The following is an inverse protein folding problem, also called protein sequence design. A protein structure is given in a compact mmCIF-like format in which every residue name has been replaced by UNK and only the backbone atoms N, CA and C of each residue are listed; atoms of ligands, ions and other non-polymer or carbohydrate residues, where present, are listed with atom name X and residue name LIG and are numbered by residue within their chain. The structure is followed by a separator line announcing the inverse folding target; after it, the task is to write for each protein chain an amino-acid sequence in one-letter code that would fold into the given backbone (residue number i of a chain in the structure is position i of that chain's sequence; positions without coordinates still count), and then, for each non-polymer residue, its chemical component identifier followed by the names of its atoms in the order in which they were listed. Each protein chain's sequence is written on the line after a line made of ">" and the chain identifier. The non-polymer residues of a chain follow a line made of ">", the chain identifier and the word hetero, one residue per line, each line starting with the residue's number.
data_IF_368268685566
#
_entry.id   IF_368268685566
#
_cell.length_a   1.000
_cell.length_b   1.000
_cell.length_c   1.000
_cell.angle_alpha   90.00
_cell.angle_beta   90.00
_cell.angle_gamma   90.00
#
_symmetry.space_group_name_H-M   'P 1'
#
loop_
_entity.id
_entity.type
_entity.pdbx_description
1 polymer ?
#
# COMPACT_ATOMS: atom_id res chain seq x y z
N UNK A 1 -1.95 -53.90 33.04
CA UNK A 1 -2.01 -53.06 33.97
C UNK A 1 -0.74 -51.97 34.21
N UNK A 2 -0.60 -50.98 33.71
CA UNK A 2 -1.08 -49.87 33.39
C UNK A 2 -1.10 -49.17 32.83
N UNK A 3 -1.91 -48.27 32.34
CA UNK A 3 -1.79 -46.96 31.38
C UNK A 3 -1.19 -46.31 31.83
N UNK A 4 0.13 -45.08 31.03
CA UNK A 4 -0.11 -43.87 31.60
C UNK A 4 0.18 -43.03 30.18
N UNK A 5 -1.50 -42.47 30.04
CA UNK A 5 -1.82 -41.20 29.24
C UNK A 5 -1.16 -39.85 29.99
N UNK A 6 -0.62 -39.06 29.53
CA UNK A 6 -0.25 -37.82 29.99
C UNK A 6 -1.21 -36.94 29.05
N UNK A 7 -2.43 -36.38 29.36
CA UNK A 7 -3.27 -35.79 28.77
C UNK A 7 -3.12 -34.15 28.95
N UNK A 8 -2.74 -33.93 27.50
CA UNK A 8 -2.49 -32.32 27.16
C UNK A 8 -3.38 -31.52 27.52
N UNK A 9 -3.49 -30.65 28.34
CA UNK A 9 -4.83 -30.08 28.50
C UNK A 9 -4.65 -28.59 27.72
N UNK A 10 -5.98 -28.57 27.18
CA UNK A 10 -6.40 -27.11 26.23
C UNK A 10 -5.54 -25.57 26.61
N UNK A 11 -4.82 -25.24 25.89
CA UNK A 11 -4.00 -24.08 25.66
C UNK A 11 -5.29 -23.31 25.87
N UNK A 12 -5.46 -21.95 27.00
CA UNK A 12 -6.64 -21.14 27.13
C UNK A 12 -6.42 -20.15 26.21
N UNK A 13 -8.10 -19.78 25.68
CA UNK A 13 -7.87 -18.47 24.35
C UNK A 13 -7.57 -17.40 24.91
N UNK A 14 -6.47 -16.66 24.40
CA UNK A 14 -6.42 -15.94 24.50
C UNK A 14 -7.30 -14.41 24.33
N UNK A 15 -7.83 -13.86 24.98
CA UNK A 15 -8.96 -12.73 25.17
C UNK A 15 -8.52 -11.83 23.97
N UNK A 16 -9.26 -11.85 23.01
CA UNK A 16 -8.91 -10.88 21.93
C UNK A 16 -9.46 -9.31 22.77
N UNK A 17 -8.52 -8.66 22.87
CA UNK A 17 -8.95 -7.40 23.69
C UNK A 17 -9.49 -6.30 22.15
N UNK A 18 -10.65 -5.91 21.91
CA UNK A 18 -11.39 -5.36 21.54
C UNK A 18 -10.75 -4.03 22.27
N UNK A 19 -9.82 -3.32 21.28
CA UNK A 19 -9.27 -2.37 21.08
C UNK A 19 -10.37 -0.96 20.58
N UNK A 20 -11.20 -0.65 21.46
CA UNK A 20 -12.36 0.29 21.40
C UNK A 20 -11.88 1.39 19.68
N UNK A 21 -13.00 1.37 19.05
CA UNK A 21 -12.44 2.38 18.23
C UNK A 21 -12.02 4.13 18.71
N UNK A 22 -10.69 4.46 18.67
CA UNK A 22 -10.63 5.82 18.90
C UNK A 22 -11.44 6.83 17.87
N UNK A 23 -12.33 6.95 18.38
CA UNK A 23 -13.17 8.78 18.28
C UNK A 23 -12.26 9.45 18.60
N UNK A 24 -11.75 10.07 17.61
CA UNK A 24 -10.42 11.00 17.81
C UNK A 24 -11.65 12.52 18.12
N UNK A 25 -11.23 13.27 19.39
CA UNK A 25 -12.29 13.35 19.83
C UNK A 25 -12.61 14.95 19.25
N UNK A 26 -14.29 15.19 19.52
CA UNK A 26 -14.50 16.51 18.57
C UNK A 26 -13.82 17.94 19.29
N UNK A 27 -12.80 18.48 18.58
CA UNK A 27 -12.52 19.80 18.35
C UNK A 27 -13.18 20.20 17.58
N UNK A 28 -14.04 21.27 17.88
CA UNK A 28 -14.74 22.35 17.76
C UNK A 28 -14.09 23.16 16.85
N UNK A 29 -13.71 22.74 15.42
CA UNK A 29 -12.62 23.65 14.30
C UNK A 29 -14.09 24.49 13.92
N UNK A 30 -13.31 25.91 13.98
CA UNK A 30 -13.71 27.05 13.19
C UNK A 30 -14.23 26.89 11.94
N UNK A 31 -15.27 27.17 11.41
CA UNK A 31 -15.84 26.95 9.86
C UNK A 31 -15.08 27.50 9.26
N UNK A 32 -13.23 26.94 8.53
CA UNK A 32 -12.83 27.37 7.40
C UNK A 32 -13.56 27.16 6.02
N UNK A 33 -13.93 28.20 5.35
CA UNK A 33 -14.26 28.08 4.05
C UNK A 33 -13.72 27.05 3.09
N UNK A 34 -14.01 26.27 3.12
CA UNK A 34 -13.84 25.30 2.42
C UNK A 34 -14.65 24.60 1.02
N UNK A 35 -15.63 25.57 0.32
CA UNK A 35 -16.36 25.54 -0.36
C UNK A 35 -16.11 27.03 -0.79
N UNK A 36 -15.75 26.60 -2.56
CA UNK A 36 -15.39 28.18 -3.36
C UNK A 36 -16.93 27.56 -4.32
N UNK A 37 -18.01 27.99 -3.79
CA UNK A 37 -19.12 27.80 -5.36
C UNK A 37 -19.40 26.40 -4.69
N UNK A 38 -19.70 25.57 -5.73
CA UNK A 38 -20.29 24.00 -5.51
C UNK A 38 -19.17 22.95 -5.42
N UNK A 39 -17.70 23.58 -5.14
CA UNK A 39 -16.33 22.72 -5.27
C UNK A 39 -16.21 22.13 -3.60
N UNK A 40 -15.66 21.13 -3.20
CA UNK A 40 -15.20 20.82 -1.61
C UNK A 40 -13.82 20.55 -1.97
N UNK A 41 -13.11 21.18 -1.07
CA UNK A 41 -11.65 21.33 -1.08
C UNK A 41 -10.99 20.24 0.43
N UNK A 42 -10.12 19.08 0.05
CA UNK A 42 -9.85 18.21 1.19
C UNK A 42 -8.04 17.97 0.28
N UNK A 43 -7.30 17.75 1.42
CA UNK A 43 -5.98 16.93 0.86
C UNK A 43 -5.76 16.44 2.10
N UNK A 44 -5.69 16.40 3.35
CA UNK A 44 -5.05 15.44 4.60
C UNK A 44 -6.28 15.10 5.26
N UNK A 45 -6.05 13.98 5.73
CA UNK A 45 -6.70 13.04 6.55
C UNK A 45 -7.13 13.48 8.11
N UNK A 46 -6.33 14.37 8.47
CA UNK A 46 -6.43 15.25 9.43
C UNK A 46 -7.38 16.50 9.30
N UNK A 47 -7.42 17.28 8.18
CA UNK A 47 -8.37 17.93 7.58
C UNK A 47 -9.70 17.72 8.57
N UNK A 48 -10.50 18.76 8.81
CA UNK A 48 -11.96 18.57 9.29
C UNK A 48 -13.03 20.15 8.50
N UNK A 49 -13.57 20.00 7.51
CA UNK A 49 -14.73 18.53 7.75
C UNK A 49 -14.26 17.54 6.87
N UNK A 50 -13.65 17.48 5.92
CA UNK A 50 -13.56 16.56 4.93
C UNK A 50 -12.59 15.62 4.57
N UNK A 51 -11.83 15.64 5.72
CA UNK A 51 -10.63 14.67 5.14
C UNK A 51 -10.56 13.55 5.44
N UNK A 52 -12.29 12.71 5.56
CA UNK A 52 -12.89 11.68 5.35
C UNK A 52 -12.99 11.30 3.73
N UNK A 53 -12.92 12.38 2.70
CA UNK A 53 -12.42 11.84 1.42
C UNK A 53 -10.96 12.00 1.02
N UNK A 54 -10.01 11.74 2.05
CA UNK A 54 -8.33 11.49 1.63
C UNK A 54 -8.89 10.31 2.03
N UNK A 55 -7.88 9.77 1.05
CA UNK A 55 -7.40 7.88 0.62
C UNK A 55 -6.80 7.47 1.88
N UNK A 56 -5.84 7.88 2.26
CA UNK A 56 -5.17 7.91 3.77
C UNK A 56 -6.13 7.79 4.82
N UNK A 57 -7.03 8.24 4.98
CA UNK A 57 -8.20 8.57 6.01
C UNK A 57 -8.29 7.26 6.51
N UNK A 58 -8.40 6.88 7.83
CA UNK A 58 -8.50 5.80 8.76
C UNK A 58 -10.67 5.17 8.50
N UNK A 59 -10.50 4.53 7.39
CA UNK A 59 -11.88 4.23 7.56
C UNK A 59 -11.43 2.25 7.24
N UNK A 60 -11.96 1.52 8.07
CA UNK A 60 -12.00 0.14 8.20
C UNK A 60 -12.79 -0.35 6.80
N UNK A 61 -12.57 -1.48 6.14
CA UNK A 61 -13.71 -1.85 5.43
C UNK A 61 -13.61 -3.24 5.12
N UNK A 62 -14.51 -4.19 4.84
CA UNK A 62 -13.74 -5.68 4.15
C UNK A 62 -14.57 -5.85 2.72
N UNK A 63 -13.13 -5.60 1.84
CA UNK A 63 -13.28 -6.29 0.74
C UNK A 63 -14.22 -7.73 0.18
N UNK A 64 -15.21 -7.64 -0.21
CA UNK A 64 -16.27 -8.72 -0.80
C UNK A 64 -15.34 -9.49 -1.56
N UNK A 65 -14.44 -9.34 -2.60
CA UNK A 65 -14.01 -10.27 -3.63
C UNK A 65 -12.49 -10.69 -2.58
N UNK A 66 -11.69 -10.13 -1.94
CA UNK A 66 -10.68 -10.57 -1.04
C UNK A 66 -10.93 -11.54 0.34
N UNK A 67 -12.29 -11.00 0.58
CA UNK A 67 -12.53 -11.46 2.19
C UNK A 67 -11.43 -10.43 3.27
N UNK A 68 -10.39 -10.26 2.85
CA UNK A 68 -9.74 -9.10 3.43
C UNK A 68 -10.02 -7.81 3.99
N UNK A 69 -9.62 -7.62 5.04
CA UNK A 69 -10.35 -6.53 6.09
C UNK A 69 -9.05 -5.43 6.06
N UNK A 70 -9.30 -4.19 5.29
CA UNK A 70 -8.29 -2.84 5.22
C UNK A 70 -8.62 -1.87 5.91
N UNK A 71 -7.37 -1.47 6.68
CA UNK A 71 -7.89 0.24 7.40
C UNK A 71 -7.70 1.09 6.73
N UNK A 72 -7.58 1.58 5.38
CA UNK A 72 -8.28 2.62 4.59
C UNK A 72 -7.83 1.78 3.14
N UNK A 73 -8.50 2.94 2.89
CA UNK A 73 -8.78 2.99 1.13
C UNK A 73 -7.14 2.47 -0.03
N UNK A 74 -6.45 3.30 0.16
CA UNK A 74 -4.77 3.57 -0.11
C UNK A 74 -3.97 1.80 0.52
N UNK A 75 -4.19 1.65 1.63
CA UNK A 75 -3.81 0.21 1.79
C UNK A 75 -4.39 -0.91 0.62
N UNK A 76 -5.59 -0.63 0.36
CA UNK A 76 -6.07 -2.06 -0.15
C UNK A 76 -5.31 -1.50 -1.89
N UNK A 77 -5.07 -0.27 -2.46
CA UNK A 77 -4.69 0.11 -3.49
C UNK A 77 -3.26 -0.75 -3.79
N UNK A 78 -2.57 -0.65 -2.68
CA UNK A 78 -1.54 -0.96 -2.70
C UNK A 78 -1.08 -2.31 -2.10
N UNK A 79 -2.09 -3.22 -1.87
CA UNK A 79 -2.38 -4.75 -1.72
C UNK A 79 -2.55 -5.02 -2.91
N UNK A 80 -3.84 -4.61 -4.03
CA UNK A 80 -3.86 -5.05 -5.15
C UNK A 80 -2.84 -4.63 -6.03
N UNK A 81 -2.09 -3.52 -6.09
CA UNK A 81 -0.62 -3.37 -6.51
C UNK A 81 0.22 -4.33 -6.64
N UNK A 82 0.48 -5.25 -5.70
CA UNK A 82 0.98 -5.88 -5.38
C UNK A 82 0.99 -6.91 -5.56
N UNK A 83 -0.20 -7.50 -5.79
CA UNK A 83 -1.13 -8.77 -6.13
C UNK A 83 -1.13 -8.72 -7.41
N UNK A 84 -0.95 -7.74 -8.11
CA UNK A 84 -0.75 -7.69 -9.73
C UNK A 84 0.27 -7.45 -10.28
N UNK A 85 1.39 -7.01 -9.52
CA UNK A 85 2.72 -7.02 -9.82
C UNK A 85 3.06 -8.60 -9.19
N UNK A 86 2.67 -9.25 -8.82
CA UNK A 86 2.88 -11.15 -8.74
C UNK A 86 4.03 -11.36 -7.07
N UNK A 87 3.62 -10.11 -6.59
CA UNK A 87 4.72 -9.67 -5.26
C UNK A 87 3.73 -10.09 -3.79
N UNK A 88 3.54 -11.45 -3.42
CA UNK A 88 2.80 -11.82 -2.42
C UNK A 88 3.50 -11.17 -1.43
N UNK A 89 4.92 -11.14 -0.92
CA UNK A 89 5.42 -10.73 -0.01
C UNK A 89 5.11 -9.37 0.18
N UNK A 90 5.47 -8.25 -0.28
CA UNK A 90 4.99 -7.07 0.05
C UNK A 90 3.42 -7.08 -0.04
N UNK A 91 2.23 -7.44 -0.76
CA UNK A 91 1.15 -7.65 -0.23
C UNK A 91 1.18 -8.11 1.39
N UNK A 92 1.25 -9.26 1.23
CA UNK A 92 1.28 -9.37 3.44
C UNK A 92 2.42 -8.33 3.89
N UNK A 93 3.22 -7.82 3.89
CA UNK A 93 4.19 -6.88 4.38
C UNK A 93 3.05 -5.48 4.35
N UNK A 94 2.46 -4.75 3.25
CA UNK A 94 1.66 -4.34 3.49
C UNK A 94 0.27 -4.55 4.39
N UNK A 95 -0.32 -5.37 4.29
CA UNK A 95 -1.37 -6.06 5.19
C UNK A 95 -0.81 -5.65 6.90
N UNK A 96 0.60 -6.33 7.10
CA UNK A 96 0.60 -6.43 8.27
C UNK A 96 1.20 -4.92 9.14
N UNK A 97 1.51 -3.84 7.90
CA UNK A 97 1.97 -2.51 8.39
C UNK A 97 0.75 -1.91 8.71
N UNK A 98 0.87 -0.88 9.35
CA UNK A 98 -0.05 0.38 9.78
C UNK A 98 0.55 1.87 9.29
N UNK A 99 1.53 1.63 8.64
CA UNK A 99 2.04 3.38 8.21
C UNK A 99 1.92 3.34 6.76
N UNK A 100 1.17 4.48 6.65
CA UNK A 100 0.74 5.07 5.48
C UNK A 100 2.60 5.18 4.33
N UNK A 101 3.54 5.28 5.16
CA UNK A 101 4.29 5.85 4.10
C UNK A 101 5.25 4.37 3.54
N UNK A 102 5.05 3.14 4.67
CA UNK A 102 5.45 1.78 4.20
C UNK A 102 4.56 1.16 3.59
N UNK A 103 3.41 1.16 3.86
CA UNK A 103 2.29 0.66 2.62
C UNK A 103 2.68 1.28 1.40
N UNK A 104 2.75 2.61 0.74
CA UNK A 104 3.04 3.35 -0.16
C UNK A 104 4.24 2.42 -0.82
N UNK A 105 5.56 2.83 -0.18
CA UNK A 105 6.95 1.97 -0.63
C UNK A 105 6.68 0.53 -1.19
N UNK A 106 6.10 -0.01 -0.10
CA UNK A 106 6.14 -1.94 -0.69
C UNK A 106 5.12 -1.90 -1.81
N UNK A 107 4.26 -0.82 -2.33
CA UNK A 107 3.89 -1.09 -3.28
C UNK A 107 4.47 0.01 -4.38
N UNK A 108 5.57 0.13 -4.47
CA UNK A 108 6.81 0.57 -5.92
C UNK A 108 7.28 -0.56 -6.12
N UNK A 109 7.35 -1.61 -6.30
CA UNK A 109 8.34 -2.19 -6.70
C UNK A 109 8.52 -1.82 -8.25
N UNK A 110 9.77 -2.85 -8.20
CA UNK A 110 10.62 -2.58 -9.40
C UNK A 110 9.97 -3.34 -11.43
N UNK A 111 10.07 -2.65 -11.75
CA UNK A 111 9.92 -3.37 -13.04
C UNK A 111 10.59 -3.49 -14.20
N UNK A 112 10.24 -4.26 -14.38
CA UNK A 112 11.62 -5.62 -15.04
C UNK A 112 10.66 -6.40 -16.11
N UNK A 113 11.54 -6.04 -17.13
CA UNK A 113 11.03 -6.77 -18.70
C UNK A 113 11.74 -8.05 -18.74
N UNK A 114 10.59 -9.23 -18.51
CA UNK A 114 10.86 -10.39 -18.42
C UNK A 114 11.06 -11.13 -19.89
N UNK A 115 11.94 -10.26 -20.86
CA UNK A 115 12.80 -11.21 -22.16
C UNK A 115 13.51 -11.86 -22.22
N UNK A 116 13.31 -13.37 -22.54
CA UNK A 116 14.51 -14.20 -22.07
C UNK A 116 16.11 -13.91 -23.69
N UNK A 117 15.46 -13.02 -24.38
CA UNK A 117 16.69 -12.65 -25.56
C UNK A 117 17.01 -11.39 -25.51
N UNK A 118 16.24 -10.33 -24.51
CA UNK A 118 17.10 -9.14 -24.37
C UNK A 118 18.36 -8.76 -23.41
N UNK A 119 19.03 -8.79 -22.91
CA UNK A 119 19.43 -8.36 -21.58
C UNK A 119 20.14 -6.76 -21.55
N UNK A 120 19.51 -5.84 -22.50
CA UNK A 120 19.93 -4.74 -22.77
C UNK A 120 18.73 -3.43 -21.97
N UNK A 121 17.38 -3.64 -22.74
CA UNK A 121 16.07 -3.60 -22.16
C UNK A 121 15.37 -3.95 -21.26
N UNK A 122 15.67 -5.59 -21.33
CA UNK A 122 15.29 -6.66 -20.23
C UNK A 122 16.13 -7.22 -19.46
N UNK A 123 15.47 -8.07 -19.14
CA UNK A 123 16.33 -9.02 -18.09
C UNK A 123 17.14 -10.26 -18.62
N UNK A 124 16.93 -10.27 -20.15
CA UNK A 124 17.89 -11.79 -20.61
C UNK A 124 17.18 -12.68 -20.03
N UNK A 125 15.93 -13.29 -19.22
CA UNK A 125 15.64 -14.47 -18.61
C UNK A 125 13.90 -14.16 -18.46
N UNK A 126 13.30 -15.02 -18.80
CA UNK A 126 12.02 -15.40 -18.37
C UNK A 126 11.09 -14.82 -16.95
N UNK A 127 10.12 -14.75 -16.61
CA UNK A 127 9.91 -14.57 -15.35
C UNK A 127 10.20 -15.18 -14.39
N UNK A 128 9.94 -16.77 -14.83
CA UNK A 128 10.51 -17.88 -14.21
C UNK A 128 12.02 -18.00 -13.81
N UNK A 129 12.51 -18.55 -14.75
CA UNK A 129 13.91 -18.14 -14.38
C UNK A 129 14.16 -16.94 -14.01
N UNK A 130 13.80 -15.74 -13.91
CA UNK A 130 14.34 -14.97 -13.47
C UNK A 130 14.51 -15.06 -11.25
N UNK A 131 12.96 -15.35 -11.62
CA UNK A 131 12.93 -15.86 -9.51
C UNK A 131 13.74 -16.92 -9.13
N UNK A 132 14.76 -17.77 -10.30
CA UNK A 132 15.39 -18.76 -9.46
C UNK A 132 17.23 -18.04 -9.79
N UNK A 133 17.05 -17.10 -10.43
CA UNK A 133 18.32 -16.94 -11.36
C UNK A 133 18.70 -15.60 -10.39
N UNK A 134 19.98 -15.15 -9.58
CA UNK A 134 20.63 -14.26 -8.72
C UNK A 134 20.50 -13.03 -9.71
N UNK A 135 20.07 -11.75 -9.29
CA UNK A 135 20.57 -10.62 -9.93
C UNK A 135 21.39 -9.80 -10.22
N UNK A 136 23.04 -10.41 -9.70
CA UNK A 136 23.62 -10.02 -10.70
C UNK A 136 23.75 -10.61 -11.94
N UNK A 137 23.09 -11.91 -12.56
CA UNK A 137 23.10 -12.45 -13.34
C UNK A 137 21.86 -11.64 -14.87
N UNK A 138 20.84 -11.26 -14.09
CA UNK A 138 20.12 -10.46 -15.20
C UNK A 138 20.84 -9.57 -16.27
N UNK A 139 19.97 -9.03 -16.88
CA UNK A 139 20.63 -7.93 -17.75
C UNK A 139 20.38 -6.60 -17.41
N UNK A 140 20.70 -5.34 -17.90
CA UNK A 140 20.28 -4.32 -17.75
C UNK A 140 18.74 -3.59 -16.82
N UNK A 141 17.65 -3.94 -18.10
CA UNK A 141 16.52 -3.84 -17.33
C UNK A 141 16.05 -2.18 -18.18
N UNK A 142 16.61 -1.82 -19.05
CA UNK A 142 16.51 -0.52 -19.22
C UNK A 142 15.30 0.15 -19.33
N UNK A 143 14.70 -0.86 -20.01
CA UNK A 143 13.48 -0.12 -19.97
C UNK A 143 12.66 -0.02 -19.03
N UNK A 144 12.73 -1.58 -17.57
CA UNK A 144 12.15 -1.02 -16.56
C UNK A 144 12.66 0.60 -15.39
N UNK A 145 13.86 0.86 -15.94
CA UNK A 145 14.59 1.72 -15.42
C UNK A 145 13.83 2.89 -15.93
N UNK A 146 13.78 3.17 -17.04
CA UNK A 146 13.09 4.32 -17.97
C UNK A 146 11.77 4.33 -17.28
N UNK A 147 10.76 3.16 -17.38
CA UNK A 147 9.39 3.82 -16.64
C UNK A 147 9.50 3.89 -15.22
N UNK A 148 10.24 3.75 -14.13
CA UNK A 148 9.96 4.06 -13.35
C UNK A 148 10.84 5.60 -13.15
N UNK A 149 11.89 5.79 -14.01
CA UNK A 149 12.35 7.15 -14.28
C UNK A 149 11.02 8.01 -14.17
N UNK A 150 9.88 7.80 -15.59
CA UNK A 150 8.77 8.54 -16.13
C UNK A 150 7.88 8.45 -14.80
N UNK A 151 7.94 7.62 -14.09
CA UNK A 151 6.64 7.47 -13.21
C UNK A 151 7.02 8.41 -12.09
N UNK A 152 8.31 8.45 -11.75
CA UNK A 152 8.43 9.19 -10.61
C UNK A 152 8.72 11.10 -11.20
N UNK A 153 9.26 10.92 -12.18
CA UNK A 153 8.60 12.52 -12.89
C UNK A 153 7.38 12.82 -12.62
N UNK A 154 6.43 11.72 -13.82
CA UNK A 154 5.14 12.54 -13.61
C UNK A 154 4.62 12.85 -12.41
N UNK A 155 4.95 12.11 -11.47
CA UNK A 155 4.93 12.30 -9.48
C UNK A 155 5.18 13.88 -9.35
N UNK A 156 6.52 13.95 -9.41
CA UNK A 156 6.84 15.37 -9.21
C UNK A 156 6.54 16.63 -9.71
N UNK A 157 6.46 16.58 -11.22
CA UNK A 157 5.20 17.76 -11.82
C UNK A 157 3.91 17.61 -10.96
N UNK A 158 3.35 16.12 -10.72
CA UNK A 158 2.16 16.71 -10.17
C UNK A 158 2.56 17.16 -8.77
N UNK A 159 2.85 16.74 -8.24
CA UNK A 159 3.46 17.14 -6.72
C UNK A 159 3.72 19.01 -7.06
N UNK A 160 4.79 19.46 -7.59
CA UNK A 160 5.18 20.77 -8.37
C UNK A 160 3.86 21.68 -8.57
N UNK A 161 3.16 21.30 -9.65
CA UNK A 161 1.90 21.52 -10.28
C UNK A 161 1.11 22.08 -8.91
N UNK A 162 0.82 20.79 -7.91
CA UNK A 162 -0.07 21.12 -6.87
C UNK A 162 0.46 22.29 -5.76
N UNK A 163 1.70 22.28 -5.32
CA UNK A 163 2.27 23.29 -4.79
C UNK A 163 2.40 25.01 -5.21
N UNK A 164 2.30 25.19 -6.83
CA UNK A 164 2.72 26.29 -7.40
C UNK A 164 0.70 27.10 -7.03
N UNK A 165 -0.22 25.86 -7.49
CA UNK A 165 -1.32 26.38 -7.12
C UNK A 165 -1.87 26.63 -6.05
N UNK A 166 -0.67 26.41 -4.87
CA UNK A 166 -1.00 27.02 -3.56
C UNK A 166 -0.73 27.92 -2.84
N UNK A 167 0.39 28.95 -3.61
CA UNK A 167 0.93 29.60 -3.14
C UNK A 167 0.14 31.25 -4.09
N UNK A 168 -0.64 30.82 -5.21
CA UNK A 168 -1.69 31.76 -5.62
C UNK A 168 -3.26 31.68 -4.86
#
# INVERSE_FOLDING_TARGET
>A
MRKNSQANKPRQAASTKQTKPQTRTDKAYAPMRTTVGDSIFFFKDDEQPYGFLCQWYRSRFKDPDSGLEFNCAEQWMMWNKAQLAGDATSARTIMATTSPRKQKQLGEQELAEASRFDRVWGIGFDAQQAQTTSRDKWGQNLLGIALMNVRDKVRHEAEATCKISREN
#
